data_IF_326109149550
#
_entry.id   IF_326109149550
#
_cell.length_a   1.000
_cell.length_b   1.000
_cell.length_c   1.000
_cell.angle_alpha   90.00
_cell.angle_beta   90.00
_cell.angle_gamma   90.00
#
_symmetry.space_group_name_H-M   'P 1'
#
loop_
_entity.id
_entity.type
_entity.pdbx_description
1 polymer ?
#
# COMPACT_ATOMS: atom_id res chain seq x y z
N UNK A 1 7.67 22.77 20.22
CA UNK A 1 7.05 23.06 18.85
C UNK A 1 5.64 22.60 18.73
N UNK A 2 5.17 23.85 18.48
CA UNK A 2 3.56 24.53 17.68
C UNK A 2 3.22 23.46 16.18
N UNK A 3 1.56 23.58 16.26
CA UNK A 3 1.07 23.26 15.16
C UNK A 3 1.10 23.89 14.09
N UNK A 4 1.27 23.65 13.05
CA UNK A 4 1.98 24.41 11.90
C UNK A 4 0.95 24.65 10.71
N UNK A 5 0.25 25.30 10.02
CA UNK A 5 -0.61 24.99 8.80
C UNK A 5 -0.09 24.34 8.17
N UNK A 6 -0.54 23.53 6.78
CA UNK A 6 0.24 22.69 6.04
C UNK A 6 -1.04 22.70 4.62
N UNK A 7 -0.40 22.27 3.46
CA UNK A 7 -1.97 22.21 2.43
C UNK A 7 -1.49 20.68 2.63
N UNK A 8 -2.46 19.57 2.44
CA UNK A 8 -2.49 18.46 2.21
C UNK A 8 -3.53 17.96 1.03
N UNK A 9 -3.64 16.39 0.48
CA UNK A 9 -4.58 16.17 -0.49
C UNK A 9 -5.39 14.95 0.06
N UNK A 10 -6.64 14.68 0.27
CA UNK A 10 -6.97 13.82 1.19
C UNK A 10 -8.22 13.50 0.01
N UNK A 11 -8.39 12.26 0.14
CA UNK A 11 -9.95 11.08 -0.90
C UNK A 11 -10.96 11.93 -1.14
N UNK A 12 -11.56 12.44 -2.25
CA UNK A 12 -13.41 12.73 -1.82
C UNK A 12 -14.28 11.39 -1.84
N UNK A 13 -14.58 11.25 -0.74
CA UNK A 13 -15.64 10.37 -0.40
C UNK A 13 -16.86 9.87 -0.90
N UNK A 14 -17.20 10.91 -1.57
CA UNK A 14 -18.35 11.26 -2.72
C UNK A 14 -18.21 10.56 -3.67
N UNK A 15 -16.54 10.18 -4.29
CA UNK A 15 -16.02 10.17 -5.35
C UNK A 15 -16.40 8.32 -6.14
N UNK A 16 -17.05 8.49 -6.79
CA UNK A 16 -17.19 6.62 -7.68
C UNK A 16 -15.83 5.91 -7.64
N UNK A 17 -14.64 6.78 -7.34
CA UNK A 17 -13.26 6.31 -7.52
C UNK A 17 -12.81 5.90 -6.10
N UNK A 18 -13.91 6.43 -4.92
CA UNK A 18 -12.99 5.90 -3.55
C UNK A 18 -13.94 4.50 -3.09
N UNK A 19 -13.16 3.44 -2.98
CA UNK A 19 -13.91 1.98 -2.64
C UNK A 19 -14.33 1.79 -0.88
N UNK A 20 -14.39 2.99 -0.39
CA UNK A 20 -14.32 2.69 1.11
C UNK A 20 -13.37 2.38 1.98
N UNK A 21 -14.30 1.57 3.03
CA UNK A 21 -13.41 1.04 4.44
C UNK A 21 -12.69 -0.33 3.68
N UNK A 22 -12.15 -0.94 3.36
CA UNK A 22 -11.50 -2.09 3.25
C UNK A 22 -11.16 -2.56 4.13
N UNK A 23 -11.02 -4.09 4.70
CA UNK A 23 -10.37 -4.99 5.14
C UNK A 23 -8.93 -4.91 5.13
N UNK A 24 -7.82 -5.35 5.98
CA UNK A 24 -6.75 -4.96 5.06
C UNK A 24 -5.99 -6.35 4.33
N UNK A 25 -6.63 -7.62 4.46
CA UNK A 25 -6.49 -8.68 3.42
C UNK A 25 -7.46 -8.43 2.93
N UNK A 26 -8.33 -7.98 2.23
CA UNK A 26 -9.27 -7.05 0.66
C UNK A 26 -7.85 -6.54 0.13
N UNK A 27 -7.80 -5.66 1.12
CA UNK A 27 -6.43 -4.44 0.17
C UNK A 27 -5.20 -5.18 -0.11
N UNK A 28 -4.66 -6.49 0.72
CA UNK A 28 -3.14 -7.19 0.01
C UNK A 28 -3.45 -7.75 -0.63
N UNK A 29 -4.80 -8.57 -0.95
CA UNK A 29 -5.42 -9.04 -2.62
C UNK A 29 -4.65 -8.41 -3.56
N UNK A 30 -5.50 -6.98 -3.32
CA UNK A 30 -5.64 -6.06 -4.79
C UNK A 30 -4.29 -5.84 -5.02
N UNK A 31 -3.47 -5.33 -3.99
CA UNK A 31 -2.12 -5.19 -4.16
C UNK A 31 -1.16 -5.87 -4.58
N UNK A 32 -1.23 -7.08 -4.25
CA UNK A 32 -0.20 -8.10 -4.58
C UNK A 32 -0.32 -8.70 -5.88
N UNK A 33 -1.66 -8.26 -6.64
CA UNK A 33 -1.94 -8.55 -8.04
C UNK A 33 -2.25 -7.35 -9.07
N UNK A 34 -2.44 -6.23 -8.35
CA UNK A 34 -2.16 -4.91 -9.26
C UNK A 34 -1.16 -4.18 -9.91
N UNK A 35 -1.17 -4.20 -11.24
CA UNK A 35 -0.11 -4.06 -12.05
C UNK A 35 -0.65 -2.41 -13.02
N UNK A 36 0.12 -1.63 -12.65
CA UNK A 36 -0.34 0.08 -13.69
C UNK A 36 1.00 0.34 -13.78
N UNK A 37 0.65 1.98 -15.08
CA UNK A 37 2.19 2.04 -15.79
C UNK A 37 3.39 2.55 -15.24
N UNK A 38 3.59 2.60 -13.53
CA UNK A 38 4.55 2.88 -12.83
C UNK A 38 4.92 1.60 -11.81
N UNK A 39 4.74 -0.05 -12.17
CA UNK A 39 5.10 -0.48 -11.42
C UNK A 39 3.41 -1.37 -11.16
N UNK A 40 3.95 -2.46 -10.03
CA UNK A 40 2.87 -3.07 -9.37
C UNK A 40 2.80 -2.46 -8.04
N UNK A 41 1.23 -2.73 -7.52
CA UNK A 41 0.89 -2.47 -6.43
C UNK A 41 1.86 -2.95 -4.96
N UNK A 42 2.32 -4.03 -5.20
CA UNK A 42 3.20 -4.26 -4.13
C UNK A 42 4.42 -3.57 -4.01
N UNK A 43 5.27 -2.78 -5.61
CA UNK A 43 6.47 -2.01 -5.53
C UNK A 43 5.92 -0.64 -4.84
N UNK A 44 4.88 -0.78 -5.09
CA UNK A 44 4.27 0.92 -4.52
C UNK A 44 4.19 0.35 -2.97
N UNK A 45 3.68 -0.23 -2.38
CA UNK A 45 3.69 -0.36 -1.13
C UNK A 45 4.77 -0.32 -0.59
N UNK A 46 6.28 -1.15 -0.41
CA UNK A 46 7.22 -1.48 -0.41
C UNK A 46 8.16 -0.13 -0.51
N UNK A 47 7.78 0.52 -1.60
CA UNK A 47 8.21 1.77 -1.75
C UNK A 47 8.02 3.27 -0.49
N UNK A 48 6.64 3.14 -0.47
CA UNK A 48 5.98 3.96 0.88
C UNK A 48 6.77 3.41 1.99
N UNK A 49 6.42 2.24 2.56
CA UNK A 49 7.18 1.48 3.88
C UNK A 49 8.59 1.90 3.76
N UNK A 50 9.41 1.53 3.14
CA UNK A 50 10.75 1.79 3.81
C UNK A 50 10.94 3.33 3.54
N UNK A 51 10.50 3.71 3.17
CA UNK A 51 10.67 6.20 2.52
C UNK A 51 9.69 6.39 4.36
N UNK A 52 9.14 5.67 5.21
CA UNK A 52 8.71 6.22 6.15
C UNK A 52 9.82 5.66 6.96
N UNK A 53 9.89 4.55 6.83
CA UNK A 53 10.81 3.63 8.03
C UNK A 53 11.83 4.81 8.08
N UNK A 54 12.84 5.00 6.92
CA UNK A 54 13.91 5.39 6.90
C UNK A 54 13.83 6.93 7.44
N UNK A 55 12.43 7.59 7.62
CA UNK A 55 12.49 9.15 8.20
C UNK A 55 11.81 8.65 9.80
N UNK A 56 12.10 7.33 10.19
CA UNK A 56 11.75 7.52 11.34
C UNK A 56 10.26 6.93 11.68
N UNK A 57 9.42 6.72 10.79
CA UNK A 57 7.78 6.79 10.98
C UNK A 57 7.28 5.19 10.50
N UNK A 58 6.85 4.54 11.90
CA UNK A 58 6.31 2.98 11.66
C UNK A 58 4.84 2.83 12.00
N UNK A 59 4.30 3.14 10.69
CA UNK A 59 3.08 2.72 10.69
C UNK A 59 2.55 1.31 10.83
N UNK A 60 1.99 0.71 12.10
CA UNK A 60 1.55 -0.76 11.85
C UNK A 60 0.92 -1.26 11.22
N UNK A 61 -0.13 -0.44 10.40
CA UNK A 61 -0.98 -1.24 9.66
C UNK A 61 -0.08 -1.42 8.14
N UNK A 62 0.73 -0.51 7.98
CA UNK A 62 1.09 -0.61 6.77
C UNK A 62 2.47 -1.75 7.13
N UNK A 63 2.98 -2.07 8.09
CA UNK A 63 3.92 -3.16 8.12
C UNK A 63 3.12 -4.54 7.81
N UNK A 64 1.51 -4.63 8.74
CA UNK A 64 0.94 -5.12 8.32
C UNK A 64 0.64 -5.84 7.30
N UNK A 65 -0.21 -4.88 6.48
CA UNK A 65 0.03 -4.84 5.03
C UNK A 65 1.26 -5.26 4.37
N UNK A 66 2.09 -4.64 3.97
CA UNK A 66 3.49 -5.04 3.30
C UNK A 66 3.37 -6.80 3.85
N UNK A 67 3.72 -7.14 5.53
CA UNK A 67 3.66 -8.86 5.36
C UNK A 67 2.78 -9.74 4.40
N UNK A 68 1.33 -9.12 4.74
CA UNK A 68 0.10 -10.07 3.95
C UNK A 68 0.27 -10.12 2.69
N UNK A 69 0.53 -8.78 1.74
CA UNK A 69 1.01 -8.50 0.45
C UNK A 69 1.84 -9.96 0.33
N UNK A 70 3.47 -9.93 1.10
CA UNK A 70 4.48 -10.79 0.91
C UNK A 70 3.90 -12.20 1.03
N UNK A 71 3.35 -12.45 2.21
CA UNK A 71 2.62 -13.78 2.20
C UNK A 71 1.88 -14.16 0.71
N UNK A 72 0.98 -13.77 0.01
CA UNK A 72 0.31 -13.70 -0.63
C UNK A 72 0.83 -13.76 -2.11
N UNK A 73 2.02 -13.04 -2.22
CA UNK A 73 3.19 -13.61 -3.17
C UNK A 73 3.94 -14.62 -3.45
N UNK A 74 4.33 -15.01 -2.31
CA UNK A 74 4.87 -16.41 -1.90
C UNK A 74 4.01 -17.42 -1.93
N UNK A 75 2.74 -17.70 -2.04
CA UNK A 75 1.79 -18.61 -2.34
C UNK A 75 1.57 -18.69 -3.41
N UNK A 76 1.86 -17.65 -4.39
CA UNK A 76 1.58 -17.75 -5.46
C UNK A 76 2.30 -17.62 -6.34
N UNK A 77 3.62 -18.44 -6.74
CA UNK A 77 4.69 -18.67 -7.21
C UNK A 77 4.32 -18.52 -9.04
N UNK A 78 3.45 -18.79 -9.89
CA UNK A 78 3.34 -18.96 -11.07
C UNK A 78 3.34 -17.46 -11.90
N UNK A 79 2.54 -16.37 -11.02
CA UNK A 79 3.23 -14.72 -11.19
C UNK A 79 4.85 -14.73 -11.15
N UNK A 80 5.06 -15.35 -10.61
CA UNK A 80 6.75 -14.82 -10.37
C UNK A 80 7.58 -14.35 -11.67
N UNK A 81 7.42 -15.28 -12.61
CA UNK A 81 8.24 -14.74 -13.98
C UNK A 81 7.41 -14.34 -14.95
N UNK A 82 6.87 -13.32 -14.66
CA UNK A 82 7.24 -12.07 -15.31
C UNK A 82 7.79 -10.43 -14.86
N UNK A 83 8.84 -10.39 -14.25
CA UNK A 83 9.59 -9.36 -13.69
C UNK A 83 11.10 -9.78 -14.19
#
# INVERSE_FOLDING_TARGET
SGATPALTFVMNRASPLYAGRQSLEAVANVLARACGHWGTGAEYLLNTVSHLEAKGIRDRNLWRLQRLVAELIERNPAERNVL
#
